data_IF_296425115990
#
_entry.id   IF_296425115990
#
_cell.length_a   1.000
_cell.length_b   1.000
_cell.length_c   1.000
_cell.angle_alpha   90.00
_cell.angle_beta   90.00
_cell.angle_gamma   90.00
#
_symmetry.space_group_name_H-M   'P 1'
#
loop_
_entity.id
_entity.type
_entity.pdbx_description
1 polymer ?
#
# COMPACT_ATOMS: atom_id res chain seq x y z
N UNK A 1 83.53 -0.42 -10.11
CA UNK A 1 82.80 0.13 -10.30
C UNK A 1 81.54 -1.16 -10.21
N UNK A 2 80.75 -1.63 -9.59
CA UNK A 2 79.76 -2.25 -9.24
C UNK A 2 78.59 -1.66 -9.46
N UNK A 3 77.43 -2.49 -10.52
CA UNK A 3 76.45 -2.03 -10.53
C UNK A 3 75.08 -2.79 -9.63
N UNK A 4 74.90 -2.19 -9.37
CA UNK A 4 73.57 -2.90 -8.40
C UNK A 4 72.25 -2.31 -9.14
N UNK A 5 71.83 -3.82 -9.46
CA UNK A 5 70.35 -4.12 -10.16
C UNK A 5 69.42 -3.77 -9.27
N UNK A 6 68.52 -2.70 -9.03
CA UNK A 6 67.29 -2.93 -7.98
C UNK A 6 66.19 -3.73 -9.11
N UNK A 7 66.00 -4.29 -8.03
CA UNK A 7 64.21 -5.43 -8.75
C UNK A 7 63.41 -4.95 -8.13
N UNK A 8 62.07 -4.32 -9.16
CA UNK A 8 61.19 -3.59 -9.43
C UNK A 8 60.13 -4.89 -8.61
N UNK A 9 59.82 -4.82 -7.48
CA UNK A 9 58.48 -5.91 -7.13
C UNK A 9 56.68 -5.15 -7.12
N UNK A 10 56.17 -5.50 -8.13
CA UNK A 10 55.01 -4.68 -8.58
C UNK A 10 53.76 -5.77 -8.00
N UNK A 11 53.47 -5.39 -6.92
CA UNK A 11 52.18 -6.02 -5.57
C UNK A 11 50.90 -6.20 -7.05
N UNK A 12 50.95 -7.42 -6.80
CA UNK A 12 49.64 -8.10 -7.55
C UNK A 12 48.03 -7.84 -6.74
N UNK A 13 47.50 -6.66 -7.04
CA UNK A 13 46.58 -6.32 -6.60
C UNK A 13 45.40 -7.61 -7.25
N UNK A 14 44.71 -8.31 -6.24
CA UNK A 14 44.16 -9.41 -6.84
C UNK A 14 41.87 -8.79 -5.98
N UNK A 15 41.52 -8.02 -7.31
CA UNK A 15 40.29 -7.54 -7.12
C UNK A 15 39.07 -8.72 -6.96
N UNK A 16 38.84 -8.64 -5.53
CA UNK A 16 37.76 -9.79 -4.92
C UNK A 16 36.67 -9.10 -5.26
N UNK A 17 36.08 -9.76 -6.38
CA UNK A 17 34.82 -9.03 -7.25
C UNK A 17 33.55 -10.14 -6.09
N UNK A 18 32.87 -9.57 -5.00
CA UNK A 18 32.08 -9.71 -4.54
C UNK A 18 30.77 -9.47 -5.31
N UNK A 19 30.22 -10.79 -6.29
CA UNK A 19 28.86 -11.49 -6.80
C UNK A 19 28.04 -11.33 -5.34
N UNK A 20 27.23 -10.25 -5.66
CA UNK A 20 25.97 -9.66 -4.85
C UNK A 20 25.39 -10.81 -5.33
N UNK A 21 24.59 -11.99 -4.78
CA UNK A 21 23.36 -13.23 -5.24
C UNK A 21 22.29 -12.53 -5.14
N UNK A 22 21.51 -12.12 -6.12
CA UNK A 22 19.94 -11.80 -6.02
C UNK A 22 19.50 -12.95 -5.74
N UNK A 23 18.83 -12.93 -4.41
CA UNK A 23 17.91 -13.90 -3.93
C UNK A 23 16.99 -13.51 -5.13
N UNK A 24 16.80 -15.85 -5.26
CA UNK A 24 15.78 -15.43 -6.70
C UNK A 24 14.25 -15.46 -6.14
N UNK A 25 13.54 -15.32 -6.51
CA UNK A 25 12.16 -15.19 -6.02
C UNK A 25 11.45 -16.54 -5.81
N UNK A 26 10.32 -17.10 -4.07
CA UNK A 26 10.16 -18.38 -4.03
C UNK A 26 9.70 -18.65 -4.72
N UNK A 27 9.59 -20.07 -4.89
CA UNK A 27 8.41 -20.52 -6.32
C UNK A 27 7.07 -20.26 -5.86
N UNK A 28 6.26 -20.12 -7.06
CA UNK A 28 5.34 -19.76 -6.85
C UNK A 28 4.18 -20.61 -6.00
N UNK A 29 3.49 -20.04 -4.89
CA UNK A 29 2.28 -20.73 -4.37
C UNK A 29 1.69 -21.80 -4.85
N UNK A 30 1.58 -22.92 -4.28
CA UNK A 30 0.71 -23.78 -4.83
C UNK A 30 -1.45 -23.18 -4.76
N UNK A 31 -1.08 -22.28 -3.93
CA UNK A 31 -2.49 -21.57 -3.39
C UNK A 31 -2.13 -20.14 -3.25
N UNK A 32 -3.54 -19.04 -3.59
CA UNK A 32 -3.51 -17.52 -3.43
C UNK A 32 -3.54 -16.98 -1.77
N UNK A 33 -2.22 -16.72 -1.43
CA UNK A 33 -1.86 -15.71 -0.21
C UNK A 33 -1.97 -14.81 -0.43
N UNK A 34 -2.73 -14.11 1.29
CA UNK A 34 -3.03 -13.13 1.40
C UNK A 34 -1.90 -12.31 2.72
N UNK A 35 -1.13 -11.58 2.73
CA UNK A 35 -0.25 -11.24 3.65
C UNK A 35 -0.60 -9.71 4.02
N UNK A 36 -0.43 -9.29 5.35
CA UNK A 36 -0.98 -8.20 5.88
C UNK A 36 0.35 -7.66 6.08
N UNK A 37 0.68 -6.55 5.83
CA UNK A 37 2.06 -5.45 6.27
C UNK A 37 1.68 -4.62 7.40
N UNK A 38 2.12 -3.90 8.54
CA UNK A 38 2.22 -2.78 9.17
C UNK A 38 2.50 -1.92 8.64
N UNK A 39 1.98 -0.99 7.79
CA UNK A 39 2.83 0.09 7.38
C UNK A 39 2.56 1.76 7.57
N UNK A 40 2.24 1.21 9.35
CA UNK A 40 2.01 2.60 9.91
C UNK A 40 0.42 2.55 10.86
N UNK A 41 0.52 3.74 11.86
CA UNK A 41 -0.29 4.10 12.36
C UNK A 41 -0.60 5.81 12.49
N UNK A 42 -1.81 5.95 11.63
CA UNK A 42 -2.34 7.34 11.94
C UNK A 42 -2.30 7.67 13.12
N UNK A 43 -1.68 8.82 13.67
CA UNK A 43 -2.60 9.23 15.37
C UNK A 43 -3.86 10.20 14.64
N UNK A 44 -4.89 10.06 15.78
CA UNK A 44 -6.11 10.37 15.71
C UNK A 44 -5.94 11.74 15.38
N UNK A 45 -7.10 12.49 14.28
CA UNK A 45 -6.87 13.89 14.79
C UNK A 45 -8.75 14.44 14.50
N UNK A 46 -8.96 15.26 14.15
CA UNK A 46 -10.23 15.43 13.80
C UNK A 46 -11.46 15.34 13.28
N UNK A 47 -12.04 14.12 13.65
CA UNK A 47 -13.11 13.04 13.58
C UNK A 47 -14.14 13.45 13.40
N UNK A 48 -14.57 15.62 13.56
CA UNK A 48 -15.52 15.84 12.92
C UNK A 48 -15.56 15.78 11.57
N UNK A 49 -14.50 15.36 10.59
CA UNK A 49 -14.07 15.48 9.17
C UNK A 49 -15.04 14.28 8.83
N UNK A 50 -14.85 13.25 9.62
CA UNK A 50 -15.69 11.66 9.11
C UNK A 50 -17.16 12.37 9.96
N UNK A 51 -17.78 12.89 10.49
CA UNK A 51 -18.96 13.30 10.93
C UNK A 51 -19.07 12.34 12.21
N UNK A 52 -17.91 12.19 12.79
CA UNK A 52 -18.35 11.40 13.83
C UNK A 52 -17.76 12.46 14.97
N UNK A 53 -18.27 11.87 16.62
CA UNK A 53 -18.17 12.22 17.66
C UNK A 53 -16.67 11.23 18.41
N UNK A 54 -16.25 11.86 19.72
CA UNK A 54 -15.41 11.18 19.60
C UNK A 54 -15.83 10.04 20.56
N UNK A 55 -16.73 10.88 21.66
CA UNK A 55 -17.93 9.97 21.76
C UNK A 55 -18.43 8.33 21.72
N UNK A 56 -18.76 8.45 20.25
CA UNK A 56 -19.40 7.09 19.15
C UNK A 56 -18.42 6.32 18.65
N UNK A 57 -16.76 6.93 19.28
CA UNK A 57 -15.72 5.62 18.64
C UNK A 57 -15.39 4.67 19.62
N UNK A 58 -14.67 3.98 19.30
CA UNK A 58 -13.71 2.93 20.35
C UNK A 58 -11.92 3.86 20.43
N UNK A 59 -11.41 3.96 19.30
CA UNK A 59 -10.74 5.32 19.11
C UNK A 59 -10.05 5.88 17.76
N UNK A 60 -9.34 7.22 17.75
CA UNK A 60 -9.45 8.08 16.51
C UNK A 60 -8.37 7.86 16.07
N UNK A 61 -7.18 6.81 16.50
CA UNK A 61 -6.36 6.32 15.39
C UNK A 61 -6.71 5.27 14.33
N UNK A 62 -5.98 5.34 13.41
CA UNK A 62 -5.97 4.54 12.15
C UNK A 62 -4.88 3.71 12.10
N UNK A 63 -5.29 2.38 11.48
CA UNK A 63 -4.42 1.57 10.97
C UNK A 63 -3.63 1.98 9.75
N UNK A 64 -2.38 1.79 9.39
CA UNK A 64 -2.14 1.90 7.53
C UNK A 64 -1.42 0.85 7.48
N UNK A 65 -2.53 -0.24 6.40
CA UNK A 65 -2.19 -1.49 5.96
C UNK A 65 -1.93 -1.37 4.78
N UNK A 66 -0.23 -2.35 4.19
CA UNK A 66 -0.40 -2.53 2.90
C UNK A 66 -0.59 -4.05 2.76
N UNK A 67 -1.38 -4.85 1.53
CA UNK A 67 -1.28 -5.96 1.33
C UNK A 67 -0.06 -6.40 0.13
N UNK A 68 -0.16 -8.07 0.40
CA UNK A 68 0.45 -8.53 -0.75
C UNK A 68 -0.41 -9.60 -1.13
N UNK A 69 -0.72 -9.83 -2.22
CA UNK A 69 -1.41 -10.99 -3.10
C UNK A 69 -0.53 -11.96 -3.77
N UNK A 70 -0.36 -12.79 -3.24
CA UNK A 70 0.96 -13.83 -3.49
C UNK A 70 0.11 -15.22 -4.59
N UNK A 71 -0.08 -15.13 -6.02
CA UNK A 71 -0.96 -16.11 -6.64
C UNK A 71 -0.31 -17.23 -7.91
N UNK A 72 -0.50 -17.87 -7.95
CA UNK A 72 0.32 -18.54 -9.09
C UNK A 72 0.83 -18.27 -9.88
N UNK A 73 -0.14 -16.93 -10.96
CA UNK A 73 0.73 -16.73 -11.32
C UNK A 73 1.25 -15.34 -11.90
N UNK A 74 1.44 -14.80 -10.42
CA UNK A 74 1.97 -13.83 -9.96
C UNK A 74 1.82 -12.85 -8.64
N UNK A 75 2.39 -11.27 -8.64
CA UNK A 75 2.09 -11.23 -7.53
C UNK A 75 1.32 -9.38 -7.57
N UNK A 76 0.69 -9.14 -6.60
CA UNK A 76 0.01 -7.53 -6.33
C UNK A 76 0.19 -7.14 -5.17
N UNK A 77 1.03 -5.84 -5.05
CA UNK A 77 1.09 -5.31 -3.87
C UNK A 77 -0.35 -4.04 -4.05
N UNK A 78 -1.16 -3.97 -3.14
CA UNK A 78 -2.16 -3.12 -2.69
C UNK A 78 -1.73 -2.09 -1.73
N UNK A 79 -1.60 -0.95 -1.52
CA UNK A 79 -1.45 -0.11 -1.37
C UNK A 79 0.27 0.15 -1.14
N UNK A 80 0.59 0.99 -0.55
CA UNK A 80 2.45 1.54 -0.21
C UNK A 80 2.77 2.39 1.05
N UNK A 81 2.12 2.16 2.03
CA UNK A 81 2.07 2.87 3.50
C UNK A 81 1.96 4.65 3.35
N UNK A 82 1.73 4.83 5.01
CA UNK A 82 2.01 6.63 5.01
C UNK A 82 3.44 7.18 4.99
N UNK A 83 4.55 6.15 5.74
CA UNK A 83 6.36 6.90 5.62
C UNK A 83 6.81 6.25 4.57
N UNK A 84 7.67 7.31 4.07
CA UNK A 84 8.54 6.59 3.15
C UNK A 84 9.58 5.79 3.94
N UNK A 85 10.30 4.18 3.53
CA UNK A 85 10.91 3.61 3.77
C UNK A 85 12.55 4.31 4.09
N UNK A 86 13.11 5.45 3.26
CA UNK A 86 13.96 6.07 3.41
C UNK A 86 13.79 7.27 4.78
N UNK A 87 12.86 7.59 5.24
CA UNK A 87 13.01 8.13 6.39
C UNK A 87 12.35 7.38 7.67
N UNK A 88 11.64 6.22 7.51
CA UNK A 88 12.44 4.85 8.94
C UNK A 88 13.37 4.59 8.73
N UNK A 89 14.16 3.97 7.71
CA UNK A 89 15.78 3.42 7.79
C UNK A 89 16.59 5.07 8.52
N UNK A 90 16.30 6.19 7.88
CA UNK A 90 16.73 7.48 8.92
C UNK A 90 16.57 7.40 10.29
N UNK A 91 15.63 7.23 10.60
CA UNK A 91 15.16 7.20 12.01
C UNK A 91 15.86 6.25 12.63
N UNK A 92 15.61 4.92 12.16
CA UNK A 92 16.31 3.86 13.08
C UNK A 92 18.06 3.87 13.21
N UNK A 93 18.39 4.47 12.09
CA UNK A 93 20.03 4.45 12.11
C UNK A 93 20.52 5.68 12.44
N UNK A 94 19.51 6.82 13.13
CA UNK A 94 20.08 8.02 14.10
C UNK A 94 19.56 7.85 15.57
N UNK A 95 18.86 6.43 15.66
CA UNK A 95 18.14 6.35 16.82
C UNK A 95 16.57 7.17 17.68
N UNK A 96 16.18 7.83 16.32
CA UNK A 96 15.59 8.62 16.89
C UNK A 96 14.04 8.20 16.63
N UNK A 97 12.88 9.22 17.48
CA UNK A 97 11.50 8.68 17.52
C UNK A 97 10.66 7.82 16.14
N UNK A 98 10.11 6.88 16.43
CA UNK A 98 9.01 6.66 15.44
C UNK A 98 8.04 7.39 15.49
N UNK A 99 7.88 8.37 15.53
CA UNK A 99 6.80 9.40 15.08
C UNK A 99 7.12 10.31 14.19
N UNK A 100 6.53 10.29 12.76
CA UNK A 100 6.85 10.91 11.69
C UNK A 100 5.99 12.39 11.91
N UNK A 101 6.29 13.50 11.42
CA UNK A 101 5.57 14.83 11.26
C UNK A 101 5.87 14.76 9.98
N UNK A 102 4.62 14.94 8.76
CA UNK A 102 4.41 14.47 7.61
C UNK A 102 3.53 16.28 7.18
N UNK A 103 4.30 16.59 6.48
CA UNK A 103 3.93 18.01 6.03
C UNK A 103 3.29 17.93 4.29
N UNK A 104 1.76 18.22 4.68
CA UNK A 104 1.44 17.71 3.25
C UNK A 104 1.68 19.35 2.32
N UNK A 105 1.52 18.88 1.11
CA UNK A 105 1.62 20.16 -0.12
C UNK A 105 0.52 21.38 0.37
N UNK A 106 -0.32 21.25 0.65
CA UNK A 106 -1.65 22.08 1.46
C UNK A 106 -1.00 22.91 2.76
N UNK A 107 -0.28 22.39 3.35
CA UNK A 107 0.53 22.88 4.55
C UNK A 107 -0.57 21.59 6.08
N UNK A 108 -1.28 21.44 5.90
CA UNK A 108 -1.66 20.20 6.77
C UNK A 108 -0.53 19.10 7.27
N UNK A 109 -0.57 19.34 8.78
CA UNK A 109 0.40 18.28 9.24
C UNK A 109 -0.55 16.89 9.74
N UNK A 110 -0.01 16.01 9.32
CA UNK A 110 -0.24 14.27 10.31
C UNK A 110 0.66 13.51 10.81
N UNK A 111 0.85 12.91 11.96
CA UNK A 111 1.46 12.19 12.65
C UNK A 111 1.33 10.72 12.40
N UNK A 112 2.22 9.92 12.23
CA UNK A 112 2.02 8.89 11.57
C UNK A 112 3.68 8.27 12.64
N UNK A 113 3.10 7.13 13.19
CA UNK A 113 3.73 5.74 14.22
C UNK A 113 4.01 4.68 13.28
N UNK A 114 5.12 4.78 12.54
CA UNK A 114 5.66 3.28 11.74
C UNK A 114 7.11 3.14 12.48
N UNK A 115 7.33 1.87 12.48
CA UNK A 115 8.26 0.94 13.13
C UNK A 115 9.63 0.24 12.05
N UNK A 116 8.90 -0.30 11.07
CA UNK A 116 9.10 -1.12 9.99
C UNK A 116 8.95 -0.71 8.31
N UNK A 117 10.40 -0.39 7.96
CA UNK A 117 9.80 -0.58 6.42
C UNK A 117 8.88 -1.59 5.64
N UNK A 118 8.45 -1.28 4.51
CA UNK A 118 7.45 -2.03 3.75
C UNK A 118 8.25 -2.96 2.74
N UNK A 119 9.59 -2.77 2.80
CA UNK A 119 10.72 -3.62 1.95
C UNK A 119 11.07 -4.98 3.00
N UNK A 120 11.35 -4.04 4.11
CA UNK A 120 12.05 -5.22 5.37
C UNK A 120 10.48 -6.21 5.90
N UNK A 121 9.63 -5.87 5.67
CA UNK A 121 8.67 -6.67 5.00
C UNK A 121 8.25 -7.65 4.83
N UNK A 122 8.35 -7.05 3.30
CA UNK A 122 8.12 -8.01 1.92
C UNK A 122 9.69 -8.66 2.14
N UNK A 123 10.59 -8.18 2.49
CA UNK A 123 11.72 -9.24 2.54
C UNK A 123 11.53 -10.74 3.71
N UNK A 124 10.63 -10.30 4.77
CA UNK A 124 10.53 -11.52 5.78
C UNK A 124 9.44 -12.36 5.02
N UNK A 125 8.36 -11.67 4.68
CA UNK A 125 7.91 -12.53 3.32
C UNK A 125 8.39 -13.04 2.10
N UNK A 126 9.51 -13.44 2.24
CA UNK A 126 10.05 -13.74 0.92
C UNK A 126 10.63 -13.20 -0.29
N UNK A 127 10.13 -11.44 -0.13
CA UNK A 127 9.66 -10.97 -1.90
C UNK A 127 10.43 -9.53 -1.50
N UNK A 128 10.56 -8.93 -2.37
CA UNK A 128 11.38 -7.99 -3.17
C UNK A 128 10.42 -6.82 -4.02
N UNK A 129 10.58 -5.38 -3.59
CA UNK A 129 10.20 -4.47 -4.73
C UNK A 129 10.13 -5.01 -6.26
N UNK A 130 11.59 -5.34 -6.49
CA UNK A 130 11.74 -5.77 -8.26
C UNK A 130 11.09 -6.77 -8.44
N UNK A 131 10.62 -7.63 -7.79
CA UNK A 131 9.83 -9.45 -7.80
C UNK A 131 8.65 -8.82 -7.88
N UNK A 132 7.60 -7.41 -7.57
CA UNK A 132 6.33 -7.81 -7.64
C UNK A 132 5.97 -7.42 -9.09
N UNK A 133 5.00 -7.84 -9.33
CA UNK A 133 4.29 -8.04 -10.85
C UNK A 133 3.55 -7.21 -11.34
N UNK A 134 2.50 -6.89 -10.35
CA UNK A 134 1.77 -6.07 -10.42
C UNK A 134 1.43 -4.73 -8.95
N UNK A 135 1.22 -3.73 -9.14
CA UNK A 135 1.42 -2.26 -8.21
C UNK A 135 -0.72 -1.97 -8.42
N UNK A 136 -1.15 -2.05 -7.21
CA UNK A 136 -2.51 -1.09 -7.07
C UNK A 136 -2.69 -0.58 -6.19
N UNK A 137 -3.36 0.80 -6.22
CA UNK A 137 -3.23 1.90 -4.84
C UNK A 137 -4.55 2.02 -5.16
N UNK A 138 -5.38 1.85 -3.58
CA UNK A 138 -6.45 1.97 -3.67
C UNK A 138 -7.20 2.95 -4.49
N UNK A 139 -6.07 3.98 -3.85
CA UNK A 139 -6.28 5.55 -4.52
C UNK A 139 -4.90 6.55 -4.22
N UNK A 140 -5.32 7.59 -4.30
CA UNK A 140 -4.10 8.69 -4.39
C UNK A 140 -3.44 9.31 -3.40
N UNK A 141 -4.10 9.19 -2.01
CA UNK A 141 -3.52 9.86 -1.00
C UNK A 141 -2.51 9.51 -0.14
N UNK A 142 -1.97 10.39 0.56
CA UNK A 142 -0.12 10.01 0.96
C UNK A 142 -0.02 8.80 2.02
N UNK A 143 -0.97 8.71 2.37
CA UNK A 143 -0.92 7.03 3.32
C UNK A 143 -1.33 6.05 2.47
N UNK A 144 -1.39 5.87 1.16
CA UNK A 144 -1.54 4.94 0.38
C UNK A 144 -0.39 4.89 -0.25
N UNK A 145 0.38 5.70 -0.63
CA UNK A 145 1.56 6.36 -1.39
C UNK A 145 2.66 6.35 -1.38
N UNK A 146 2.82 6.36 0.09
CA UNK A 146 4.36 6.80 0.50
C UNK A 146 5.55 5.94 0.23
N UNK A 147 5.49 4.70 -0.52
CA UNK A 147 6.28 3.68 -0.83
C UNK A 147 6.21 3.68 -2.23
N UNK A 148 5.49 3.77 -3.28
CA UNK A 148 5.06 3.81 -4.33
C UNK A 148 5.88 3.73 -5.46
N UNK A 149 6.92 4.56 -5.26
CA UNK A 149 8.29 4.56 -6.19
C UNK A 149 8.98 3.80 -6.22
N UNK A 150 9.02 2.52 -5.01
CA UNK A 150 9.40 1.42 -5.42
C UNK A 150 9.05 0.27 -6.05
N UNK A 151 7.78 0.48 -6.85
CA UNK A 151 6.95 -0.58 -7.44
C UNK A 151 7.10 -0.34 -8.81
N UNK A 152 7.92 1.24 -9.27
CA UNK A 152 7.72 1.37 -10.17
C UNK A 152 8.25 0.81 -11.46
N UNK A 153 8.53 -0.52 -11.68
CA UNK A 153 9.13 -1.57 -12.05
C UNK A 153 7.60 -2.40 -12.34
N UNK A 154 7.09 -2.55 -11.53
CA UNK A 154 6.14 -3.72 -11.91
C UNK A 154 4.77 -2.66 -12.48
N UNK A 155 4.28 -3.50 -13.30
CA UNK A 155 2.70 -3.05 -14.02
C UNK A 155 1.67 -2.47 -13.00
N UNK A 156 1.65 -1.71 -13.44
CA UNK A 156 0.58 -0.62 -12.58
C UNK A 156 -1.00 -0.49 -12.91
N UNK A 157 -1.86 -1.33 -12.29
CA UNK A 157 -2.93 -1.22 -12.55
C UNK A 157 -3.75 -0.11 -11.85
N UNK A 158 -4.35 0.92 -12.41
CA UNK A 158 -4.83 2.47 -12.19
C UNK A 158 -6.46 2.75 -13.05
N UNK A 159 -6.93 3.32 -12.63
CA UNK A 159 -8.23 4.11 -12.79
C UNK A 159 -7.77 5.42 -13.73
N UNK A 160 -8.35 5.57 -15.41
CA UNK A 160 -7.36 6.67 -16.00
C UNK A 160 -7.86 8.17 -15.05
N UNK A 161 -8.89 8.18 -14.84
CA UNK A 161 -9.22 9.35 -13.61
C UNK A 161 -8.32 9.47 -12.82
N UNK A 162 -8.00 8.72 -12.02
CA UNK A 162 -7.31 8.45 -10.65
C UNK A 162 -5.55 8.39 -10.93
N UNK A 163 -5.24 8.39 -11.93
CA UNK A 163 -3.63 8.31 -12.58
C UNK A 163 -3.62 9.98 -13.23
N UNK A 164 -4.61 10.38 -14.02
CA UNK A 164 -4.69 11.99 -14.42
C UNK A 164 -4.76 13.11 -13.31
N UNK A 165 -5.08 12.82 -11.93
CA UNK A 165 -5.10 13.43 -10.96
C UNK A 165 -4.07 13.59 -9.98
N UNK A 166 -3.41 12.35 -9.99
CA UNK A 166 -1.71 12.18 -9.65
C UNK A 166 -1.31 13.09 -10.63
N UNK A 167 -0.78 13.39 -11.67
CA UNK A 167 0.28 14.25 -12.41
C UNK A 167 -0.45 15.49 -12.86
N UNK A 168 -1.37 15.85 -12.55
CA UNK A 168 -2.20 17.29 -12.91
C UNK A 168 -1.21 18.26 -12.16
N UNK A 169 -0.78 19.77 -12.64
CA UNK A 169 -0.08 20.75 -12.63
C UNK A 169 -0.53 21.15 -10.96
N UNK A 170 -1.77 20.75 -10.43
CA UNK A 170 -2.29 21.10 -9.01
C UNK A 170 -3.15 20.17 -8.68
N UNK A 171 -1.86 19.11 -8.52
CA UNK A 171 -2.82 17.63 -7.99
C UNK A 171 -3.93 18.63 -6.70
N UNK A 172 -4.79 17.43 -6.45
CA UNK A 172 -5.89 17.54 -5.05
C UNK A 172 -5.09 17.44 -3.87
N UNK A 173 -6.01 17.74 -2.97
CA UNK A 173 -5.17 18.17 -1.54
C UNK A 173 -5.00 16.49 -1.09
N UNK A 174 -3.98 16.40 -0.10
CA UNK A 174 -4.01 15.04 0.88
C UNK A 174 -2.74 13.57 -0.41
N UNK A 175 -2.44 14.19 -1.15
CA UNK A 175 -1.11 13.85 -2.14
C UNK A 175 -0.08 14.62 -1.80
N UNK A 176 0.80 13.50 -2.18
CA UNK A 176 2.56 13.66 -1.96
C UNK A 176 3.24 13.23 -3.38
N UNK A 177 3.51 14.00 -4.21
CA UNK A 177 3.82 13.98 -5.45
C UNK A 177 5.20 13.02 -6.00
N UNK A 178 6.14 13.26 -4.51
CA UNK A 178 7.89 12.99 -4.46
C UNK A 178 7.24 11.41 -3.87
N UNK A 179 6.20 10.76 -3.66
CA UNK A 179 6.23 9.39 -3.17
C UNK A 179 6.19 8.54 -4.24
N UNK A 180 5.31 8.94 -5.20
CA UNK A 180 5.34 8.28 -6.47
C UNK A 180 5.15 8.94 -7.66
N UNK A 181 6.48 9.79 -8.27
CA UNK A 181 7.04 10.18 -8.98
C UNK A 181 7.61 9.36 -10.24
N UNK A 182 7.95 8.45 -9.44
CA UNK A 182 8.58 7.48 -11.17
C UNK A 182 7.22 6.70 -11.31
N UNK A 183 5.85 6.92 -11.31
CA UNK A 183 4.85 5.72 -11.47
C UNK A 183 4.98 6.46 -12.69
N UNK A 184 5.07 7.87 -13.03
CA UNK A 184 4.77 8.59 -14.40
C UNK A 184 5.37 7.57 -15.66
N UNK A 185 6.75 6.14 -15.79
CA UNK A 185 7.47 5.88 -16.27
C UNK A 185 6.89 4.91 -16.19
N UNK A 186 6.05 4.06 -15.03
CA UNK A 186 5.35 2.42 -14.98
C UNK A 186 5.01 1.76 -16.43
N UNK A 187 5.08 1.49 -16.28
CA UNK A 187 3.76 0.07 -17.76
C UNK A 187 2.48 0.12 -16.70
N UNK A 188 1.50 0.12 -17.48
CA UNK A 188 0.38 0.76 -16.98
C UNK A 188 -0.75 0.30 -18.02
N UNK A 189 -1.67 -0.58 -16.83
CA UNK A 189 -2.84 -1.50 -17.54
C UNK A 189 -4.27 -0.10 -17.34
N UNK A 190 -4.41 0.95 -18.20
CA UNK A 190 -5.53 1.77 -17.45
C UNK A 190 -6.85 0.90 -17.52
N UNK A 191 -7.37 0.92 -15.99
CA UNK A 191 -8.80 0.62 -15.63
C UNK A 191 -10.08 1.07 -15.94
N UNK A 192 -10.51 0.84 -16.91
CA UNK A 192 -11.88 1.58 -17.74
C UNK A 192 -13.32 1.25 -17.35
N UNK A 193 -13.50 -0.34 -16.90
CA UNK A 193 -14.43 -1.17 -16.39
C UNK A 193 -14.85 -0.90 -15.20
N UNK A 194 -16.17 -1.87 -14.52
CA UNK A 194 -16.28 -1.42 -13.26
C UNK A 194 -15.83 -2.44 -12.94
N UNK A 195 -14.96 -3.59 -12.84
CA UNK A 195 -14.06 -4.50 -12.42
C UNK A 195 -13.32 -4.94 -12.88
N UNK A 196 -12.28 -5.82 -12.60
CA UNK A 196 -10.68 -6.26 -13.44
C UNK A 196 -10.37 -6.93 -12.95
N UNK A 197 -10.52 -8.24 -13.10
CA UNK A 197 -9.76 -9.67 -12.75
C UNK A 197 -8.04 -9.83 -12.53
N UNK A 198 -7.52 -9.68 -12.03
CA UNK A 198 -6.34 -9.10 -11.96
C UNK A 198 -5.26 -10.68 -12.73
N UNK A 199 -6.02 -11.61 -12.58
CA UNK A 199 -5.13 -13.01 -12.64
C UNK A 199 -5.89 -13.51 -13.87
N UNK A 200 -7.18 -13.18 -13.81
CA UNK A 200 -8.53 -13.82 -14.86
C UNK A 200 -8.79 -15.10 -14.32
N UNK A 201 -9.15 -15.46 -13.23
CA UNK A 201 -10.03 -16.76 -12.37
C UNK A 201 -10.36 -16.42 -11.31
N UNK A 202 -10.89 -14.92 -11.66
CA UNK A 202 -12.09 -14.53 -10.71
C UNK A 202 -11.51 -14.52 -9.35
N UNK A 203 -10.12 -14.78 -8.97
CA UNK A 203 -10.18 -15.13 -7.14
C UNK A 203 -9.47 -13.10 -6.65
N UNK A 204 -8.99 -12.33 -7.77
CA UNK A 204 -8.47 -11.19 -7.38
C UNK A 204 -9.20 -10.48 -8.39
N UNK A 205 -9.76 -9.22 -7.20
CA UNK A 205 -10.84 -8.47 -8.36
C UNK A 205 -10.58 -7.02 -8.25
N UNK A 206 -10.27 -6.10 -8.57
CA UNK A 206 -10.13 -5.02 -8.27
C UNK A 206 -11.33 -3.83 -8.72
N UNK A 207 -12.45 -3.68 -7.83
CA UNK A 207 -13.90 -3.28 -8.24
C UNK A 207 -13.89 -1.89 -7.97
N UNK A 208 -14.23 -1.10 -8.96
CA UNK A 208 -14.43 0.47 -9.33
C UNK A 208 -15.03 0.66 -7.67
N UNK A 209 -15.04 2.14 -7.26
CA UNK A 209 -15.91 2.35 -6.04
C UNK A 209 -15.68 3.68 -5.59
N UNK A 210 -15.31 4.39 -7.00
CA UNK A 210 -15.74 6.06 -6.90
C UNK A 210 -16.47 6.91 -5.74
N UNK A 211 -15.70 7.70 -5.15
CA UNK A 211 -16.24 8.93 -4.12
C UNK A 211 -15.40 9.56 -3.00
N UNK A 212 -14.75 8.93 -2.21
CA UNK A 212 -13.65 9.42 -1.72
C UNK A 212 -12.65 10.04 -2.16
N UNK A 213 -12.19 9.50 -4.08
CA UNK A 213 -11.64 10.04 -4.73
C UNK A 213 -12.25 10.16 -6.20
N UNK A 214 -11.62 10.06 -7.08
CA UNK A 214 -12.69 9.99 -8.65
C UNK A 214 -12.38 8.80 -9.20
N UNK A 215 -11.33 8.08 -8.54
CA UNK A 215 -10.75 6.47 -8.97
C UNK A 215 -10.24 5.65 -8.05
N UNK A 216 -11.12 5.79 -7.14
CA UNK A 216 -11.01 4.67 -6.06
C UNK A 216 -11.74 3.42 -6.06
N UNK A 217 -11.08 2.51 -5.75
CA UNK A 217 -11.24 1.25 -5.53
C UNK A 217 -11.26 0.11 -4.78
N UNK A 218 -11.68 -0.89 -4.74
CA UNK A 218 -11.35 -1.99 -3.58
C UNK A 218 -10.85 -3.39 -3.96
N UNK A 219 -10.66 -4.02 -3.24
CA UNK A 219 -9.46 -5.26 -3.47
C UNK A 219 -10.46 -6.28 -2.77
N UNK A 220 -11.16 -7.05 -3.95
CA UNK A 220 -11.54 -8.83 -3.51
C UNK A 220 -10.54 -9.86 -3.54
N UNK A 221 -10.29 -10.32 -2.37
CA UNK A 221 -9.74 -12.10 -2.58
C UNK A 221 -10.31 -12.71 -2.44
N UNK A 222 -10.79 -13.98 -3.22
CA UNK A 222 -11.28 -15.01 -2.87
C UNK A 222 -10.33 -16.39 -1.90
N UNK A 223 -9.49 -16.04 -1.24
CA UNK A 223 -8.90 -17.01 -0.14
C UNK A 223 -9.61 -18.55 0.03
N UNK A 224 -9.21 -19.97 -0.28
CA UNK A 224 -9.68 -21.14 0.12
C UNK A 224 -9.82 -21.35 0.93
N UNK A 225 -9.55 -21.01 2.49
CA UNK A 225 -9.47 -21.28 3.80
C UNK A 225 -9.70 -20.49 4.26
N UNK A 226 -9.69 -19.05 4.19
CA UNK A 226 -10.00 -18.02 4.98
C UNK A 226 -11.75 -17.25 4.51
N UNK A 227 -12.28 -17.83 3.72
CA UNK A 227 -13.24 -17.09 2.62
C UNK A 227 -12.77 -16.11 2.03
N UNK A 228 -13.98 -15.50 1.37
CA UNK A 228 -13.48 -14.19 0.32
C UNK A 228 -13.51 -12.81 1.59
N UNK A 229 -12.51 -12.18 0.81
CA UNK A 229 -12.13 -11.11 1.85
C UNK A 229 -12.64 -9.79 0.41
N UNK A 230 -12.92 -8.08 1.09
CA UNK A 230 -12.78 -7.45 0.32
C UNK A 230 -11.99 -6.40 1.70
N UNK A 231 -10.67 -5.75 0.96
CA UNK A 231 -10.59 -4.82 1.68
C UNK A 231 -10.52 -3.71 0.96
N UNK A 232 -10.83 -2.64 1.67
CA UNK A 232 -12.26 -1.62 1.15
C UNK A 232 -11.02 -0.11 0.57
N UNK A 233 -10.13 -0.19 1.17
CA UNK A 233 -9.43 1.34 1.10
C UNK A 233 -9.85 2.14 2.16
N UNK A 234 -10.47 3.51 1.76
CA UNK A 234 -10.94 4.33 1.89
C UNK A 234 -12.55 4.63 1.90
N UNK A 235 -13.25 3.97 1.41
CA UNK A 235 -14.64 3.17 1.10
C UNK A 235 -15.35 3.29 2.65
N UNK A 236 -14.62 3.04 3.74
CA UNK A 236 -14.23 3.43 5.06
C UNK A 236 -13.54 3.62 5.77
N UNK A 237 -13.57 4.58 6.65
CA UNK A 237 -12.15 4.45 8.21
C UNK A 237 -12.27 4.40 8.53
N UNK A 238 -13.34 4.42 9.37
CA UNK A 238 -13.87 3.62 10.74
C UNK A 238 -15.18 3.15 10.77
N UNK A 239 -15.06 1.94 11.41
CA UNK A 239 -16.08 1.06 11.31
C UNK A 239 -17.69 1.83 11.72
N UNK A 240 -17.40 2.73 12.48
CA UNK A 240 -18.67 3.37 12.79
C UNK A 240 -19.33 4.47 11.60
N UNK A 241 -18.63 4.34 10.65
CA UNK A 241 -18.69 5.41 9.46
C UNK A 241 -20.18 4.48 8.90
N UNK A 242 -20.15 2.98 9.12
CA UNK A 242 -20.48 2.27 8.40
C UNK A 242 -22.02 1.75 9.03
N UNK A 243 -21.62 1.89 10.49
CA UNK A 243 -22.73 1.37 11.33
C UNK A 243 -23.90 2.60 11.79
N UNK A 244 -23.04 4.09 11.39
CA UNK A 244 -24.05 4.85 11.58
C UNK A 244 -24.50 5.66 10.37
N UNK A 245 -23.83 5.05 9.03
CA UNK A 245 -23.95 5.73 7.39
C UNK A 245 -23.68 7.09 7.94
N UNK A 246 -22.63 7.28 8.40
CA UNK A 246 -21.98 8.55 7.94
C UNK A 246 -20.32 8.62 6.59
N UNK A 247 -20.80 10.09 6.05
CA UNK A 247 -19.80 9.98 4.71
C UNK A 247 -18.77 11.03 5.48
N UNK A 248 -17.51 11.22 5.13
CA UNK A 248 -16.41 12.15 5.63
C UNK A 248 -17.07 13.68 4.29
N UNK A 249 -16.79 14.44 5.02
CA UNK A 249 -17.01 15.55 4.71
C UNK A 249 -15.90 16.30 3.44
N UNK A 250 -14.61 15.14 3.54
CA UNK A 250 -13.47 15.75 2.41
C UNK A 250 -13.87 14.27 0.87
N UNK A 251 -14.64 13.77 1.01
CA UNK A 251 -14.78 12.83 0.00
C UNK A 251 -15.01 13.86 -0.86
N UNK A 252 -14.58 13.20 -2.43
CA UNK A 252 -14.54 13.78 -3.75
C UNK A 252 -16.04 14.02 -3.85
N UNK A 253 -16.88 13.47 -4.09
CA UNK A 253 -18.22 13.18 -4.14
C UNK A 253 -18.73 12.10 -3.22
N UNK A 254 -20.08 12.51 -2.48
CA UNK A 254 -20.74 12.09 -1.44
C UNK A 254 -22.06 11.40 -1.71
N UNK A 255 -22.27 11.66 -3.04
CA UNK A 255 -23.19 10.38 -3.58
C UNK A 255 -22.96 9.52 -4.85
N UNK A 256 -21.38 9.66 -4.80
CA UNK A 256 -21.01 8.35 -5.31
C UNK A 256 -20.29 7.46 -4.44
N UNK A 257 -19.97 8.41 -3.28
CA UNK A 257 -19.57 7.29 -1.62
C UNK A 257 -20.36 6.47 -1.39
N UNK A 258 -21.99 7.19 -1.61
CA UNK A 258 -23.44 6.34 -1.02
C UNK A 258 -23.53 5.29 -1.40
N UNK A 259 -23.29 5.61 -3.18
CA UNK A 259 -23.75 4.83 -4.32
C UNK A 259 -22.56 3.04 -4.16
N UNK A 260 -21.29 3.60 -4.15
CA UNK A 260 -20.09 2.87 -4.07
C UNK A 260 -20.42 1.47 -2.86
N UNK A 261 -21.16 2.00 -1.57
CA UNK A 261 -20.53 1.42 -0.23
C UNK A 261 -22.28 0.83 -0.27
N UNK A 262 -23.59 1.01 -0.94
CA UNK A 262 -24.47 0.37 -1.44
C UNK A 262 -24.19 -0.83 -2.28
N UNK A 263 -23.95 -0.24 -3.64
CA UNK A 263 -22.72 -1.72 -4.19
C UNK A 263 -21.85 -2.53 -3.82
N UNK A 264 -21.10 -1.93 -2.86
CA UNK A 264 -20.38 -3.40 -2.17
C UNK A 264 -21.36 -3.51 -0.87
N UNK A 265 -22.27 -3.51 -0.31
CA UNK A 265 -23.03 -4.00 0.38
C UNK A 265 -23.95 -5.04 0.08
N UNK A 266 -24.15 -4.92 -1.44
CA UNK A 266 -24.60 -5.47 -2.31
C UNK A 266 -24.02 -7.24 -2.62
N UNK A 267 -22.58 -6.67 -2.85
CA UNK A 267 -21.53 -7.80 -3.28
C UNK A 267 -21.11 -8.34 -2.36
N UNK A 268 -21.07 -8.14 -0.95
CA UNK A 268 -20.86 -8.71 0.48
C UNK A 268 -21.64 -9.75 0.29
N UNK A 269 -23.35 -8.69 0.73
CA UNK A 269 -24.23 -10.16 1.06
C UNK A 269 -24.28 -11.85 -0.18
N UNK A 270 -24.15 -11.11 -1.51
CA UNK A 270 -24.18 -12.03 -2.97
C UNK A 270 -22.96 -12.79 -2.29
N UNK A 271 -21.33 -12.34 -2.06
CA UNK A 271 -20.36 -13.76 -2.14
C UNK A 271 -19.95 -13.78 -0.56
N UNK A 272 -20.67 -13.48 0.69
CA UNK A 272 -20.33 -13.89 1.86
C UNK A 272 -18.73 -13.21 2.02
N UNK A 273 -18.57 -12.28 1.53
CA UNK A 273 -17.05 -11.84 2.12
C UNK A 273 -16.87 -10.80 3.27
N UNK A 274 -15.89 -11.21 4.01
CA UNK A 274 -15.61 -10.59 4.95
C UNK A 274 -14.80 -8.82 4.75
N UNK A 275 -15.67 -7.81 5.29
CA UNK A 275 -15.00 -6.74 4.96
C UNK A 275 -14.11 -6.47 6.07
N UNK A 276 -12.80 -5.90 5.10
CA UNK A 276 -11.96 -5.09 6.30
C UNK A 276 -11.51 -4.01 6.11
N UNK A 277 -11.55 -2.77 6.94
CA UNK A 277 -11.84 -1.87 7.09
C UNK A 277 -10.33 -1.46 7.17
N UNK A 278 -9.32 -0.60 5.81
CA UNK A 278 -8.08 -1.24 6.14
C UNK A 278 -7.44 -0.20 7.32
N UNK A 279 -8.15 1.34 7.68
CA UNK A 279 -8.20 2.11 8.44
C UNK A 279 -8.85 1.81 10.13
N UNK A 280 -9.51 0.28 10.25
CA UNK A 280 -9.67 0.05 11.57
C UNK A 280 -8.84 -0.57 12.19
N UNK A 281 -7.90 0.28 13.75
CA UNK A 281 -7.02 0.54 14.31
C UNK A 281 -7.00 -1.16 15.29
N UNK A 282 -8.24 -1.15 15.55
CA UNK A 282 -9.15 -2.28 16.28
C UNK A 282 -9.12 -3.51 15.72
N UNK A 283 -9.59 -3.98 14.46
CA UNK A 283 -9.11 -5.05 13.44
C UNK A 283 -8.20 -5.34 13.13
N UNK A 284 -7.59 -4.29 12.36
CA UNK A 284 -6.07 -4.57 12.01
C UNK A 284 -4.96 -5.08 13.11
N UNK A 285 -5.36 -4.74 14.07
CA UNK A 285 -3.67 -5.22 15.50
C UNK A 285 -4.33 -6.54 15.37
N UNK A 286 -5.84 -7.01 15.20
CA UNK A 286 -5.62 -8.62 15.62
C UNK A 286 -5.36 -9.56 13.98
N UNK A 287 -5.10 -8.73 13.14
CA UNK A 287 -4.74 -9.73 11.66
C UNK A 287 -3.16 -10.15 12.06
N UNK A 288 -3.33 -11.26 11.63
CA UNK A 288 -2.28 -12.00 11.16
C UNK A 288 -1.12 -11.20 9.95
N UNK A 289 -0.30 -10.54 11.17
CA UNK A 289 0.70 -10.13 9.55
C UNK A 289 2.14 -10.80 9.63
N UNK A 290 3.39 -10.46 8.07
CA UNK A 290 3.42 -10.72 7.66
C UNK A 290 4.95 -10.83 8.74
N UNK A 291 5.56 -12.38 9.15
CA UNK A 291 5.53 -13.38 7.49
C UNK A 291 4.56 -14.63 7.56
N UNK A 292 3.33 -14.10 8.51
CA UNK A 292 2.41 -14.60 8.43
C UNK A 292 1.01 -14.54 7.51
N UNK A 293 0.30 -15.38 6.71
CA UNK A 293 -0.59 -15.19 5.55
C UNK A 293 -1.61 -15.81 6.10
N UNK A 294 -2.45 -15.35 5.08
CA UNK A 294 -4.00 -15.98 4.76
C UNK A 294 -4.09 -16.66 3.59
N UNK A 295 -5.27 -17.71 3.66
CA UNK A 295 -5.07 -18.43 2.39
C UNK A 295 -6.35 -19.13 2.31
#
# INVERSE_FOLDING_TARGET
>A
MRTVKALLVIPLMTAVTTMTATAQPPPAPASLRLYVFDCGRLEGGDVSRFRLAPQEMATTDMSVACYLVVHPNGTLIWDAGAVPDSDIERANANGTSRRYRLVLPNGAERFVTATRTLKSQLAAAGYTPDGITYLALSHYHYDHTANANLFAASTWLVRPVEREAMFESKPPDLLQPSTYSALRRSTVIAITGADYDVFRDGTVVLKSSPGHTPGHQVLFVKLAKTGPVVVCGDLYHYPEERTLNRIPTFDADEKQTAASRAALDVFLKQTGAQLWIQHDFSANAKLKKAPGYYE
#
